data_IF_429146191313
#
_entry.id   IF_429146191313
#
_cell.length_a   1.000
_cell.length_b   1.000
_cell.length_c   1.000
_cell.angle_alpha   90.00
_cell.angle_beta   90.00
_cell.angle_gamma   90.00
#
_symmetry.space_group_name_H-M   'P 1'
#
loop_
_entity.id
_entity.type
_entity.pdbx_description
1 polymer ?
#
# COMPACT_ATOMS: atom_id res chain seq x y z
N UNK A 1 8.83 -1.22 -2.57
CA UNK A 1 7.62 -1.12 -2.15
C UNK A 1 7.21 -1.39 -0.70
N UNK A 2 6.62 -0.52 0.43
CA UNK A 2 6.52 -0.52 1.70
C UNK A 2 5.78 -1.93 2.00
N UNK A 3 4.52 -0.97 1.55
CA UNK A 3 2.95 -1.72 1.52
C UNK A 3 2.85 -3.65 1.29
N UNK A 4 3.72 -3.87 0.65
CA UNK A 4 3.71 -5.24 0.51
C UNK A 4 4.51 -6.18 1.63
N UNK A 5 5.88 -5.47 2.15
CA UNK A 5 6.58 -6.05 3.36
C UNK A 5 5.10 -5.54 4.46
N UNK A 6 4.35 -4.50 4.58
CA UNK A 6 3.48 -4.09 5.61
C UNK A 6 2.56 -4.95 5.68
N UNK A 7 1.87 -5.72 4.58
CA UNK A 7 0.82 -6.19 3.78
C UNK A 7 1.42 -7.76 4.93
N UNK A 8 2.98 -8.26 4.67
CA UNK A 8 2.78 -9.73 5.40
C UNK A 8 3.41 -9.59 6.74
N UNK A 9 3.86 -8.52 7.17
CA UNK A 9 3.54 -8.22 8.28
C UNK A 9 3.03 -8.14 9.16
N UNK A 10 1.40 -7.70 8.68
CA UNK A 10 0.09 -7.54 9.49
C UNK A 10 -0.02 -8.81 9.48
N UNK A 11 -0.28 -9.53 8.77
CA UNK A 11 -0.96 -10.58 8.21
C UNK A 11 -0.11 -12.27 9.08
N UNK A 12 0.80 -11.82 9.13
CA UNK A 12 2.25 -13.01 9.68
C UNK A 12 1.19 -12.40 11.42
N UNK A 13 1.82 -11.12 11.99
CA UNK A 13 1.83 -10.56 13.49
C UNK A 13 0.19 -11.59 13.67
N UNK A 14 -0.40 -10.96 12.84
CA UNK A 14 -2.47 -11.53 13.36
C UNK A 14 -2.58 -12.86 13.30
N UNK A 15 -1.92 -13.58 12.31
CA UNK A 15 -1.70 -15.25 12.40
C UNK A 15 -1.41 -15.64 13.51
N UNK A 16 0.02 -15.19 13.87
CA UNK A 16 0.54 -15.94 15.15
C UNK A 16 0.06 -15.17 16.34
N UNK A 17 -0.38 -14.14 16.25
CA UNK A 17 -1.25 -13.80 17.72
C UNK A 17 -2.28 -14.41 18.07
N UNK A 18 -3.13 -15.00 16.79
CA UNK A 18 -4.46 -15.80 17.03
C UNK A 18 -4.13 -17.27 17.25
N UNK A 19 -2.75 -17.88 17.25
CA UNK A 19 -2.34 -18.93 17.83
C UNK A 19 -3.46 -19.16 18.90
N UNK A 20 -3.97 -20.70 19.28
CA UNK A 20 -4.48 -21.01 20.24
C UNK A 20 -3.17 -21.20 21.59
N UNK A 21 -2.19 -22.16 20.96
CA UNK A 21 -0.93 -22.09 22.25
C UNK A 21 -0.08 -20.69 21.86
N UNK A 22 0.49 -20.30 22.36
CA UNK A 22 1.62 -19.77 22.69
C UNK A 22 3.18 -19.78 22.71
N UNK A 23 3.95 -19.53 22.13
CA UNK A 23 5.44 -20.40 22.40
C UNK A 23 6.83 -18.98 21.93
N UNK A 24 7.51 -19.26 22.49
CA UNK A 24 8.69 -17.97 22.19
C UNK A 24 8.88 -17.71 21.01
N UNK A 25 8.26 -18.84 19.97
CA UNK A 25 8.60 -18.60 18.50
C UNK A 25 7.43 -17.38 17.78
N UNK A 26 6.53 -18.27 18.49
CA UNK A 26 5.17 -17.03 17.87
C UNK A 26 5.46 -15.82 18.39
N UNK A 27 5.76 -15.82 19.43
CA UNK A 27 5.99 -14.43 19.99
C UNK A 27 7.10 -13.31 19.37
N UNK A 28 8.31 -14.44 19.03
CA UNK A 28 9.17 -13.69 18.02
C UNK A 28 8.55 -13.06 16.77
N UNK A 29 7.89 -14.34 16.00
CA UNK A 29 7.09 -13.59 14.87
C UNK A 29 5.96 -13.26 14.68
N UNK A 30 5.19 -12.41 16.26
CA UNK A 30 4.53 -11.41 16.26
C UNK A 30 5.53 -10.28 16.35
N UNK A 31 6.38 -10.16 17.11
CA UNK A 31 7.08 -8.95 17.04
C UNK A 31 7.51 -8.80 16.16
N UNK A 32 8.32 -9.29 15.75
CA UNK A 32 9.46 -9.60 13.74
C UNK A 32 7.86 -8.61 12.79
N UNK A 33 7.07 -9.46 12.67
CA UNK A 33 5.63 -9.00 12.06
C UNK A 33 5.40 -7.78 12.18
N UNK A 34 5.11 -7.03 13.33
CA UNK A 34 5.15 -5.54 13.85
C UNK A 34 6.14 -4.78 13.63
N UNK A 35 7.38 -5.36 13.88
CA UNK A 35 8.66 -4.94 13.38
C UNK A 35 8.79 -4.54 12.00
N UNK A 36 8.36 -4.88 11.44
CA UNK A 36 8.71 -5.24 9.79
C UNK A 36 7.84 -4.43 9.02
N UNK A 37 6.21 -4.07 9.62
CA UNK A 37 5.45 -3.10 9.55
C UNK A 37 5.34 -2.10 9.57
N UNK A 38 6.20 -1.73 11.03
CA UNK A 38 6.07 -0.44 11.66
C UNK A 38 7.21 0.21 11.11
N UNK A 39 9.08 -0.82 10.87
CA UNK A 39 9.59 0.14 9.75
C UNK A 39 9.56 0.28 8.47
N UNK A 40 8.60 -0.33 8.00
CA UNK A 40 8.47 -0.08 6.79
C UNK A 40 7.06 1.18 6.37
N UNK A 41 6.25 1.40 7.63
CA UNK A 41 5.13 2.40 7.79
C UNK A 41 4.59 2.62 8.87
N UNK A 42 5.29 3.30 9.38
CA UNK A 42 5.36 3.25 11.07
C UNK A 42 3.53 3.87 11.35
N UNK A 43 2.94 4.57 10.41
CA UNK A 43 1.39 4.50 10.61
C UNK A 43 1.08 3.51 10.56
N UNK A 44 0.88 2.35 9.81
CA UNK A 44 0.24 1.18 9.78
C UNK A 44 1.05 0.30 11.36
N UNK A 45 2.15 0.53 11.51
CA UNK A 45 2.56 -0.13 12.20
C UNK A 45 1.44 -0.23 13.47
N UNK A 46 1.45 0.79 13.80
CA UNK A 46 0.40 1.27 14.69
C UNK A 46 -0.97 0.96 14.74
N UNK A 47 -1.92 1.38 13.81
CA UNK A 47 -3.12 0.43 13.25
C UNK A 47 -2.97 -0.77 13.49
N UNK A 48 -1.85 -1.52 13.16
CA UNK A 48 -1.90 -3.10 13.61
C UNK A 48 -2.21 -3.17 14.96
N UNK A 49 -0.65 -2.37 15.60
CA UNK A 49 -0.45 -2.81 17.01
C UNK A 49 -2.04 -2.70 18.21
N UNK A 50 -2.73 -1.55 17.88
CA UNK A 50 -3.71 -1.20 18.45
C UNK A 50 -4.57 -2.27 18.78
N UNK A 51 -5.64 -2.87 17.54
CA UNK A 51 -6.29 -3.53 17.76
C UNK A 51 -5.58 -4.88 18.57
N UNK A 52 -4.64 -5.29 18.28
CA UNK A 52 -3.90 -6.42 18.74
C UNK A 52 -3.81 -6.18 20.85
N UNK A 53 -3.55 -4.97 21.01
CA UNK A 53 -3.12 -4.68 22.66
C UNK A 53 -4.64 -4.50 22.80
N UNK A 54 -5.60 -4.51 22.43
CA UNK A 54 -6.76 -4.12 22.84
C UNK A 54 -7.55 -4.89 22.77
N UNK A 55 -7.29 -5.99 22.01
CA UNK A 55 -7.73 -7.46 21.95
C UNK A 55 -7.11 -8.21 23.21
N UNK A 56 -5.94 -8.13 23.48
CA UNK A 56 -5.41 -8.57 24.99
C UNK A 56 -6.02 -8.46 26.23
N UNK A 57 -6.39 -6.66 26.34
CA UNK A 57 -7.30 -6.14 27.14
C UNK A 57 -8.89 -6.60 27.28
N UNK A 58 -9.30 -6.91 26.45
CA UNK A 58 -11.04 -6.97 26.04
C UNK A 58 -11.05 -8.82 26.42
N UNK A 59 -10.07 -9.45 25.55
CA UNK A 59 -10.19 -10.96 25.92
C UNK A 59 -9.75 -11.67 26.58
N UNK A 60 -10.50 -12.15 28.04
CA UNK A 60 -9.90 -12.78 29.31
C UNK A 60 -8.79 -14.08 28.86
N UNK A 61 -9.25 -14.62 27.92
CA UNK A 61 -8.88 -15.79 27.11
C UNK A 61 -6.98 -15.20 26.41
N UNK A 62 -7.29 -14.08 26.13
CA UNK A 62 -5.60 -13.37 25.63
C UNK A 62 -5.00 -13.20 26.89
N UNK A 63 -5.00 -12.63 27.96
CA UNK A 63 -4.41 -11.93 28.62
C UNK A 63 -3.03 -12.55 28.91
N UNK A 64 -2.27 -11.97 28.41
CA UNK A 64 -1.17 -13.06 28.54
C UNK A 64 0.14 -11.79 28.22
N UNK A 65 0.88 -11.80 29.62
CA UNK A 65 1.99 -10.92 29.20
C UNK A 65 3.53 -10.91 27.89
N UNK A 66 3.24 -12.15 27.04
CA UNK A 66 4.02 -12.43 26.02
C UNK A 66 3.77 -11.84 25.06
N UNK A 67 2.39 -11.68 24.49
CA UNK A 67 1.26 -11.46 23.38
C UNK A 67 1.54 -9.37 23.66
N UNK A 68 1.84 -8.64 25.49
CA UNK A 68 1.84 -7.52 24.82
C UNK A 68 3.51 -7.21 24.86
N UNK A 69 4.11 -7.81 25.27
CA UNK A 69 5.68 -7.79 25.09
C UNK A 69 5.98 -7.72 23.62
N UNK A 70 5.49 -9.31 22.99
CA UNK A 70 5.85 -9.33 21.68
C UNK A 70 5.27 -8.12 20.82
N UNK A 71 4.17 -7.45 21.01
CA UNK A 71 3.46 -6.35 20.71
C UNK A 71 4.15 -4.79 20.72
N UNK A 72 4.96 -4.81 21.87
CA UNK A 72 4.75 -3.57 21.94
C UNK A 72 6.65 -3.48 21.76
N UNK A 73 7.32 -4.64 21.97
CA UNK A 73 8.51 -4.68 21.30
C UNK A 73 8.96 -4.58 20.03
N UNK A 74 7.80 -5.12 18.98
CA UNK A 74 7.81 -5.38 17.81
C UNK A 74 7.15 -3.67 17.23
N UNK A 75 6.53 -3.05 17.76
CA UNK A 75 6.58 -1.46 17.85
C UNK A 75 7.63 -0.46 17.80
N UNK A 76 8.40 -0.89 18.86
CA UNK A 76 9.33 0.22 19.36
C UNK A 76 10.70 -0.84 18.74
N UNK A 77 10.74 -1.51 18.44
CA UNK A 77 12.26 -1.64 17.57
C UNK A 77 11.77 -1.39 16.06
N UNK A 78 10.67 -1.24 15.42
CA UNK A 78 10.24 -0.78 14.05
C UNK A 78 10.18 0.80 14.25
N UNK A 79 9.65 1.56 15.14
CA UNK A 79 9.97 3.00 15.17
C UNK A 79 10.96 3.60 15.82
N UNK A 80 11.97 2.98 16.28
CA UNK A 80 13.24 3.75 16.89
C UNK A 80 13.85 3.80 15.67
N UNK A 81 14.38 3.66 14.37
CA UNK A 81 14.85 4.30 13.39
C UNK A 81 14.19 5.14 13.01
N UNK A 82 12.76 5.28 12.30
CA UNK A 82 12.53 6.79 12.71
C UNK A 82 12.19 7.71 13.63
N UNK A 83 12.12 7.11 14.77
CA UNK A 83 12.33 8.46 15.75
C UNK A 83 13.60 8.92 15.55
N UNK A 84 14.61 8.33 15.65
CA UNK A 84 15.85 8.37 15.86
C UNK A 84 16.15 9.66 14.72
N UNK A 85 16.14 9.27 13.51
CA UNK A 85 15.77 10.25 12.37
C UNK A 85 14.85 11.56 12.64
N UNK A 86 14.07 11.53 12.95
CA UNK A 86 13.10 12.66 13.35
C UNK A 86 14.01 13.60 13.97
N UNK A 87 14.88 13.15 15.15
CA UNK A 87 15.66 14.14 15.98
C UNK A 87 17.09 14.61 15.27
N UNK A 88 17.43 13.54 14.82
CA UNK A 88 19.34 14.28 14.15
C UNK A 88 18.47 15.19 12.83
N UNK A 89 17.24 14.66 12.08
CA UNK A 89 17.27 15.63 10.57
C UNK A 89 16.28 16.54 10.84
N UNK A 90 15.11 16.42 11.36
CA UNK A 90 13.97 16.75 11.55
C UNK A 90 14.13 18.53 12.31
N UNK A 91 14.68 18.15 13.82
CA UNK A 91 14.25 18.55 14.81
C UNK A 91 13.66 18.14 15.77
N UNK A 92 13.23 16.84 15.61
CA UNK A 92 12.00 16.37 16.19
C UNK A 92 10.96 15.12 15.39
N UNK A 93 10.30 14.35 16.34
CA UNK A 93 8.88 13.66 15.76
C UNK A 93 8.42 14.85 15.11
N UNK A 94 7.36 16.01 15.92
CA UNK A 94 6.72 17.15 15.84
C UNK A 94 6.87 17.32 14.30
N UNK A 95 8.33 17.84 14.40
CA UNK A 95 8.42 18.70 13.52
C UNK A 95 8.84 18.20 11.88
N UNK A 96 8.80 16.63 11.89
CA UNK A 96 8.81 15.69 11.24
C UNK A 96 7.23 15.50 10.63
N UNK A 97 6.43 15.31 11.72
CA UNK A 97 5.12 14.74 11.48
C UNK A 97 4.35 16.11 10.45
N UNK A 98 4.77 17.59 11.01
CA UNK A 98 4.33 18.48 10.05
C UNK A 98 5.08 18.34 9.25
N UNK A 99 6.32 18.57 8.49
CA UNK A 99 6.74 18.13 7.59
C UNK A 99 6.44 17.52 6.53
N UNK A 100 6.09 16.13 6.71
CA UNK A 100 5.27 15.18 6.15
C UNK A 100 3.88 15.35 5.91
N UNK A 101 3.01 16.33 6.89
CA UNK A 101 1.68 16.33 6.80
C UNK A 101 1.68 17.62 5.67
N UNK A 102 2.52 18.74 5.61
CA UNK A 102 2.71 19.67 4.35
C UNK A 102 2.85 18.78 2.95
N UNK A 103 3.96 17.69 3.04
CA UNK A 103 4.53 17.04 2.16
C UNK A 103 3.34 15.62 1.56
N UNK A 104 2.47 15.85 1.95
CA UNK A 104 1.29 14.85 1.49
C UNK A 104 0.05 15.78 1.80
N UNK A 105 -0.16 16.98 1.08
CA UNK A 105 -1.12 17.64 0.81
C UNK A 105 -2.09 18.18 1.78
N UNK A 106 -1.41 18.27 3.15
CA UNK A 106 -2.28 18.62 4.39
C UNK A 106 -3.17 16.96 4.96
N UNK A 107 -2.79 16.52 6.05
CA UNK A 107 -4.14 15.60 6.70
C UNK A 107 -4.86 16.29 7.21
N UNK A 108 -6.10 15.93 6.37
CA UNK A 108 -7.04 16.61 7.33
C UNK A 108 -8.40 15.77 6.67
N UNK A 109 -9.73 15.56 7.82
CA UNK A 109 -10.70 14.60 7.77
C UNK A 109 -11.52 14.88 6.29
N UNK A 110 -11.01 14.22 5.67
CA UNK A 110 -12.50 13.90 4.42
C UNK A 110 -12.81 12.98 3.61
N UNK A 111 -13.47 12.67 3.02
CA UNK A 111 -14.26 11.36 2.86
C UNK A 111 -13.03 11.12 1.18
N UNK A 112 -11.61 10.61 1.27
CA UNK A 112 -11.22 9.82 0.39
C UNK A 112 -11.30 9.04 -0.08
N UNK A 113 -12.59 7.89 -0.11
CA UNK A 113 -13.10 7.13 -0.68
C UNK A 113 -13.24 6.99 -1.89
N UNK A 114 -13.95 8.26 -2.18
CA UNK A 114 -14.39 8.36 -4.07
C UNK A 114 -13.11 8.59 -4.40
N UNK A 115 -11.97 8.84 -4.22
CA UNK A 115 -10.48 9.06 -4.72
C UNK A 115 -9.80 7.93 -5.00
N UNK A 116 -9.98 6.67 -3.70
CA UNK A 116 -9.68 5.49 -3.92
C UNK A 116 -10.77 4.78 -4.95
N UNK A 117 -11.86 5.02 -5.41
CA UNK A 117 -12.35 4.36 -6.89
C UNK A 117 -12.06 4.94 -7.74
N UNK A 118 -11.45 6.36 -7.73
CA UNK A 118 -11.16 6.50 -9.48
C UNK A 118 -9.63 6.23 -9.43
N UNK A 119 -8.69 5.72 -8.49
CA UNK A 119 -7.53 4.83 -8.76
C UNK A 119 -7.55 3.53 -9.11
N UNK A 120 -8.63 2.86 -9.23
CA UNK A 120 -8.25 1.43 -8.82
C UNK A 120 -8.47 0.79 -10.83
N UNK A 121 -8.00 1.87 -11.62
CA UNK A 121 -7.98 1.12 -12.56
C UNK A 121 -6.10 1.63 -13.66
N UNK A 122 -5.46 2.62 -13.23
CA UNK A 122 -4.13 2.90 -13.31
C UNK A 122 -3.63 4.55 -12.73
N UNK A 123 -3.95 4.97 -12.21
CA UNK A 123 -3.07 5.66 -11.76
C UNK A 123 -2.62 5.45 -10.74
N UNK A 124 -0.88 4.61 -10.15
CA UNK A 124 -0.23 4.15 -9.06
C UNK A 124 -0.59 5.38 -8.06
N UNK A 125 -0.51 6.39 -8.80
CA UNK A 125 -0.69 7.78 -7.93
C UNK A 125 -1.60 8.89 -8.14
N UNK A 126 -2.90 9.09 -7.01
CA UNK A 126 -3.46 10.61 -7.88
C UNK A 126 -3.22 11.42 -6.89
N UNK A 127 -2.47 12.65 -7.68
CA UNK A 127 -2.41 13.61 -6.88
C UNK A 127 -2.14 15.46 -7.27
N UNK A 128 -2.79 16.33 -7.56
CA UNK A 128 -4.59 16.04 -6.82
C UNK A 128 -5.05 14.61 -7.70
N UNK A 129 -6.31 14.70 -7.42
CA UNK A 129 -7.64 13.77 -7.61
C UNK A 129 -8.48 13.95 -8.55
N UNK A 130 -8.68 15.10 -9.32
CA UNK A 130 -9.56 15.53 -9.60
C UNK A 130 -10.29 15.60 -11.15
N UNK A 131 -9.67 14.49 -11.93
CA UNK A 131 -9.52 14.31 -13.05
C UNK A 131 -9.70 13.16 -13.83
N UNK A 132 -9.88 11.81 -12.51
CA UNK A 132 -9.67 10.83 -12.73
C UNK A 132 -11.36 10.09 -12.78
N UNK A 133 -12.17 9.18 -13.92
CA UNK A 133 -13.13 8.71 -13.95
C UNK A 133 -13.37 7.18 -13.04
N UNK A 134 -14.35 7.25 -12.65
CA UNK A 134 -14.37 5.36 -12.18
C UNK A 134 -14.70 4.15 -13.14
N UNK A 135 -14.02 3.81 -13.69
CA UNK A 135 -14.18 2.58 -14.35
C UNK A 135 -14.91 1.27 -13.75
N UNK A 136 -15.77 0.86 -13.92
CA UNK A 136 -16.63 -0.26 -12.83
C UNK A 136 -16.29 -1.55 -12.94
N UNK A 137 -15.79 -1.80 -14.35
CA UNK A 137 -15.04 -3.40 -14.45
C UNK A 137 -13.49 -3.37 -13.29
N UNK A 138 -13.25 -2.23 -13.13
CA UNK A 138 -11.76 -1.81 -12.12
C UNK A 138 -12.46 -2.09 -10.58
N UNK A 139 -13.85 -1.55 -10.32
CA UNK A 139 -14.14 -1.73 -9.08
C UNK A 139 -15.08 -2.90 -8.49
N UNK A 140 -14.85 -3.83 -9.72
CA UNK A 140 -15.64 -5.27 -9.56
C UNK A 140 -15.28 -6.15 -8.33
N UNK A 141 -13.41 -6.01 -8.42
CA UNK A 141 -13.15 -6.87 -7.03
C UNK A 141 -13.07 -6.39 -5.70
N UNK A 142 -13.61 -4.62 -5.56
CA UNK A 142 -13.63 -4.59 -4.27
C UNK A 142 -15.30 -5.45 -3.76
N UNK A 143 -16.37 -5.61 -5.01
CA UNK A 143 -17.52 -5.68 -4.67
C UNK A 143 -17.39 -6.97 -4.31
N UNK A 144 -16.75 -7.81 -5.18
CA UNK A 144 -16.35 -9.17 -4.97
C UNK A 144 -15.96 -9.52 -3.74
N UNK A 145 -14.71 -8.62 -3.66
CA UNK A 145 -14.04 -8.84 -2.18
C UNK A 145 -14.64 -8.94 -0.87
N UNK A 146 -15.82 -7.42 -0.73
CA UNK A 146 -16.84 -7.42 0.19
C UNK A 146 -17.63 -8.58 0.13
N UNK A 147 -18.15 -9.10 -0.86
CA UNK A 147 -19.28 -10.37 -1.04
C UNK A 147 -18.96 -11.68 -0.40
N UNK A 148 -17.34 -11.93 -0.83
CA UNK A 148 -16.62 -13.11 -0.18
C UNK A 148 -16.07 -13.48 1.27
N UNK A 149 -15.69 -11.75 1.78
CA UNK A 149 -15.47 -11.74 3.00
C UNK A 149 -17.26 -11.83 3.80
N UNK A 150 -18.09 -11.31 3.36
CA UNK A 150 -19.54 -11.54 3.94
C UNK A 150 -19.80 -12.68 3.79
N UNK A 151 -19.74 -13.52 2.92
CA UNK A 151 -20.04 -15.25 2.90
C UNK A 151 -19.20 -15.68 3.88
N UNK A 152 -17.97 -15.58 3.96
CA UNK A 152 -17.10 -16.33 5.01
C UNK A 152 -17.28 -16.38 6.38
N UNK A 153 -17.83 -14.99 6.71
CA UNK A 153 -18.22 -14.18 8.01
C UNK A 153 -19.72 -15.02 8.20
N UNK A 154 -20.40 -15.11 6.85
CA UNK A 154 -22.10 -15.88 7.25
C UNK A 154 -21.28 -17.17 7.42
N UNK A 155 -20.22 -18.12 7.19
CA UNK A 155 -20.31 -19.14 7.54
C UNK A 155 -20.28 -20.24 8.24
N UNK A 156 -18.92 -18.85 8.82
CA UNK A 156 -18.42 -18.67 10.71
C UNK A 156 -19.27 -18.42 11.67
N UNK A 157 -20.33 -18.01 11.56
CA UNK A 157 -21.80 -17.55 12.11
C UNK A 157 -22.41 -18.78 12.23
N UNK A 158 -22.96 -20.02 10.94
CA UNK A 158 -23.73 -20.35 10.80
C UNK A 158 -23.32 -22.06 11.51
N UNK A 159 -21.90 -22.48 11.32
CA UNK A 159 -20.96 -23.56 12.12
C UNK A 159 -21.55 -23.29 14.22
N UNK A 160 -21.15 -21.79 13.90
CA UNK A 160 -21.40 -21.43 15.58
C UNK A 160 -22.31 -22.09 15.67
N UNK A 161 -23.64 -22.04 15.46
CA UNK A 161 -24.81 -21.70 15.81
C UNK A 161 -25.07 -23.75 15.32
N UNK A 162 -25.21 -23.90 14.40
CA UNK A 162 -25.20 -25.38 14.54
C UNK A 162 -24.12 -26.25 15.49
N UNK A 163 -23.28 -26.47 15.78
CA UNK A 163 -22.63 -26.80 17.21
C UNK A 163 -22.98 -26.13 18.94
N UNK A 164 -23.66 -25.33 18.28
CA UNK A 164 -24.27 -24.71 19.85
C UNK A 164 -25.55 -25.46 20.52
N UNK A 165 -26.11 -25.95 19.09
CA UNK A 165 -27.87 -26.66 19.28
C UNK A 165 -27.81 -28.01 19.30
N UNK A 166 -26.53 -28.50 18.74
CA UNK A 166 -26.36 -29.68 18.67
C UNK A 166 -26.20 -30.62 20.21
N UNK A 167 -26.73 -31.71 20.26
CA UNK A 167 -26.42 -32.54 21.96
C UNK A 167 -25.02 -33.33 21.86
N UNK A 168 -24.80 -33.66 23.10
CA UNK A 168 -23.28 -34.52 22.48
C UNK A 168 -23.52 -35.92 22.01
N UNK A 169 -23.65 -35.97 20.81
CA UNK A 169 -23.35 -37.03 19.70
C UNK A 169 -23.16 -36.42 17.91
N UNK A 170 -21.72 -37.25 17.54
CA UNK A 170 -21.47 -37.56 16.52
C UNK A 170 -21.23 -36.58 15.44
N UNK A 171 -20.06 -35.74 15.28
CA UNK A 171 -19.17 -36.29 14.58
C UNK A 171 -17.82 -35.49 14.57
N UNK A 172 -16.94 -36.36 14.57
CA UNK A 172 -15.51 -35.99 14.63
C UNK A 172 -14.83 -35.66 13.34
N UNK A 173 -14.42 -34.41 13.25
CA UNK A 173 -13.99 -33.94 12.10
C UNK A 173 -12.98 -32.87 12.74
N UNK A 174 -11.88 -32.59 12.64
CA UNK A 174 -11.01 -31.33 13.18
C UNK A 174 -11.16 -31.19 14.60
N UNK A 175 -9.96 -31.84 15.51
CA UNK A 175 -10.32 -31.52 17.07
C UNK A 175 -9.90 -30.19 16.78
N UNK A 176 -10.41 -29.36 17.18
CA UNK A 176 -10.25 -27.78 17.67
C UNK A 176 -10.64 -27.04 18.63
N UNK A 177 -10.12 -26.57 19.11
CA UNK A 177 -10.07 -26.07 20.78
C UNK A 177 -11.22 -25.20 20.90
N UNK A 178 -11.83 -25.37 22.01
CA UNK A 178 -13.29 -25.04 21.96
C UNK A 178 -13.16 -23.70 23.04
N UNK A 179 -12.97 -22.76 22.12
CA UNK A 179 -12.79 -21.13 22.68
C UNK A 179 -13.62 -20.42 21.47
N UNK A 180 -14.06 -19.22 22.50
CA UNK A 180 -15.10 -18.33 21.80
C UNK A 180 -15.14 -17.65 20.30
N UNK A 181 -15.32 -18.19 19.51
CA UNK A 181 -14.94 -17.94 17.42
C UNK A 181 -15.01 -16.31 17.37
N UNK A 182 -16.10 -15.60 17.94
CA UNK A 182 -16.21 -14.61 17.74
C UNK A 182 -14.93 -13.63 18.03
N UNK A 183 -14.18 -13.41 18.71
CA UNK A 183 -13.18 -12.57 18.66
C UNK A 183 -11.40 -12.94 17.67
N UNK A 184 -11.99 -13.95 17.69
CA UNK A 184 -10.82 -14.73 17.14
C UNK A 184 -10.55 -14.26 15.40
N UNK A 185 -12.25 -14.36 14.73
CA UNK A 185 -12.99 -14.04 13.72
C UNK A 185 -12.54 -12.36 13.15
N UNK A 186 -13.13 -11.43 14.33
CA UNK A 186 -13.02 -10.25 14.55
C UNK A 186 -12.22 -9.55 14.66
N UNK A 187 -10.79 -10.30 15.03
CA UNK A 187 -8.97 -9.17 14.91
C UNK A 187 -9.01 -8.96 14.05
N UNK A 188 -8.55 -9.81 12.77
CA UNK A 188 -8.11 -9.44 11.39
C UNK A 188 -9.26 -8.34 10.61
N UNK A 189 -10.47 -8.54 10.99
CA UNK A 189 -11.38 -7.76 10.11
C UNK A 189 -11.24 -5.97 11.10
N UNK A 190 -10.87 -6.11 12.21
CA UNK A 190 -10.77 -4.82 13.10
C UNK A 190 -9.46 -4.15 13.14
N UNK A 191 -8.27 -5.37 12.58
CA UNK A 191 -6.95 -4.70 12.10
C UNK A 191 -7.12 -4.20 10.94
N UNK A 192 -7.88 -4.79 9.83
CA UNK A 192 -7.76 -4.48 8.27
C UNK A 192 -8.39 -2.80 8.18
N UNK A 193 -9.65 -2.75 9.27
CA UNK A 193 -10.38 -1.68 9.14
C UNK A 193 -9.89 -0.59 10.05
N UNK A 194 -8.82 -0.72 11.03
CA UNK A 194 -8.04 0.49 11.27
C UNK A 194 -6.57 0.71 10.30
N UNK A 195 -6.40 -0.32 9.81
CA UNK A 195 -5.07 0.39 8.84
C UNK A 195 -6.38 0.92 7.15
N UNK A 196 -6.88 0.72 7.00
CA UNK A 196 -7.94 1.26 6.08
C UNK A 196 -8.26 2.48 6.47
N UNK A 197 -9.28 2.86 7.31
CA UNK A 197 -9.33 3.90 7.95
C UNK A 197 -9.10 5.49 7.68
N UNK A 198 -7.54 5.47 8.37
CA UNK A 198 -6.86 6.57 7.96
C UNK A 198 -6.65 7.25 6.38
N UNK A 199 -6.32 6.20 5.69
CA UNK A 199 -6.55 5.73 4.14
C UNK A 199 -7.70 6.47 3.38
N UNK A 200 -8.54 6.01 4.27
CA UNK A 200 -9.89 6.37 3.47
C UNK A 200 -10.91 7.81 3.67
N UNK A 201 -10.27 8.22 4.89
CA UNK A 201 -11.08 10.00 6.09
C UNK A 201 -9.89 10.69 6.27
N UNK A 202 -8.73 10.29 5.73
CA UNK A 202 -7.52 11.22 6.24
C UNK A 202 -6.40 11.97 4.92
N UNK A 203 -6.28 10.64 4.34
CA UNK A 203 -5.28 11.21 3.21
C UNK A 203 -5.87 11.69 2.03
N UNK A 204 -5.73 13.38 1.53
CA UNK A 204 -5.94 14.16 0.10
C UNK A 204 -5.27 13.50 -1.03
N UNK A 205 -4.77 12.17 -1.38
CA UNK A 205 -4.70 11.43 -2.35
C UNK A 205 -5.09 9.94 -1.94
N UNK A 206 -5.13 9.07 -3.51
CA UNK A 206 -5.05 7.83 -3.48
C UNK A 206 -4.04 6.85 -4.34
N UNK A 207 -3.50 5.91 -3.76
CA UNK A 207 -3.03 4.97 -4.22
C UNK A 207 -3.32 3.60 -3.79
N UNK A 208 -4.00 2.94 -4.80
CA UNK A 208 -4.14 1.23 -4.74
C UNK A 208 -3.71 0.61 -3.41
N UNK A 209 -2.04 0.95 -3.84
CA UNK A 209 -1.22 0.14 -2.40
C UNK A 209 -1.24 0.37 -1.60
N UNK A 210 -1.88 1.60 -0.82
CA UNK A 210 -1.79 1.77 0.73
C UNK A 210 -3.02 1.20 1.13
N UNK A 211 -3.94 0.04 0.86
CA UNK A 211 -5.07 -0.90 1.15
C UNK A 211 -4.54 -1.95 1.22
N UNK A 212 -2.90 -2.57 0.34
CA UNK A 212 -3.09 -3.44 0.58
C UNK A 212 -2.73 -4.59 1.58
N UNK A 213 -2.46 -4.08 2.56
CA UNK A 213 -2.05 -4.77 4.15
C UNK A 213 -3.70 -5.55 4.29
N UNK A 214 -4.74 -3.91 4.07
CA UNK A 214 -6.19 -4.32 4.31
C UNK A 214 -6.79 -5.47 3.60
N UNK A 215 -6.44 -5.85 1.94
CA UNK A 215 -6.78 -6.13 1.46
C UNK A 215 -6.15 -8.21 1.95
N UNK A 216 -4.93 -8.07 2.75
CA UNK A 216 -3.99 -9.33 2.78
C UNK A 216 -4.93 -10.03 4.13
N UNK A 217 -5.45 -8.86 5.29
CA UNK A 217 -5.63 -9.36 6.34
C UNK A 217 -7.07 -9.92 5.98
N UNK A 218 -8.04 -9.29 5.32
CA UNK A 218 -9.23 -9.96 4.39
C UNK A 218 -9.12 -11.63 3.92
N UNK A 219 -8.08 -11.55 2.82
CA UNK A 219 -7.60 -12.86 1.95
C UNK A 219 -8.59 -13.73 2.73
N UNK A 220 -7.77 -14.29 4.07
CA UNK A 220 -8.07 -15.44 4.72
C UNK A 220 -9.96 -15.90 4.35
N UNK A 221 -10.62 -14.60 5.22
CA UNK A 221 -12.11 -14.53 5.02
C UNK A 221 -13.06 -14.77 4.27
N UNK A 222 -12.09 -13.92 2.99
CA UNK A 222 -12.94 -14.29 1.17
C UNK A 222 -12.84 -15.44 0.64
N UNK A 223 -11.35 -15.79 1.34
CA UNK A 223 -10.84 -17.98 0.58
C UNK A 223 -11.96 -18.60 1.48
N UNK A 224 -12.65 -18.05 2.47
CA UNK A 224 -13.64 -19.23 3.32
C UNK A 224 -15.12 -19.15 2.27
N UNK A 225 -15.17 -17.29 1.99
CA UNK A 225 -16.28 -17.45 1.53
C UNK A 225 -16.14 -18.23 0.05
N UNK A 226 -15.40 -18.43 -0.46
CA UNK A 226 -15.20 -18.81 -1.73
C UNK A 226 -15.50 -20.39 -1.69
N UNK A 227 -14.56 -21.04 -0.96
CA UNK A 227 -14.57 -22.26 -0.76
C UNK A 227 -16.22 -22.63 0.32
N UNK A 228 -16.95 -22.11 0.45
CA UNK A 228 -18.34 -22.01 1.10
C UNK A 228 -19.64 -22.10 -0.01
N UNK A 229 -18.96 -21.04 -1.06
CA UNK A 229 -19.85 -21.17 -2.17
C UNK A 229 -19.46 -22.30 -3.39
N UNK A 230 -18.35 -22.84 -3.40
CA UNK A 230 -17.99 -23.79 -3.90
C UNK A 230 -18.41 -25.36 -3.32
N UNK A 231 -18.41 -25.18 -2.09
CA UNK A 231 -19.37 -26.36 -1.88
C UNK A 231 -20.51 -26.52 -2.04
N UNK A 232 -21.22 -25.40 -1.64
CA UNK A 232 -22.87 -25.37 -2.43
C UNK A 232 -22.97 -25.13 -3.74
N UNK A 233 -22.13 -24.62 -4.80
CA UNK A 233 -22.31 -24.99 -6.11
C UNK A 233 -21.79 -26.68 -6.13
N UNK A 234 -20.76 -27.44 -5.70
CA UNK A 234 -20.71 -28.62 -5.85
C UNK A 234 -22.14 -29.38 -5.28
N UNK A 235 -23.27 -29.23 -4.23
CA UNK A 235 -24.34 -29.87 -3.81
C UNK A 235 -25.22 -29.67 -4.66
N UNK A 236 -25.47 -28.57 -5.55
CA UNK A 236 -26.35 -28.39 -6.73
C UNK A 236 -26.70 -29.31 -7.71
N UNK A 237 -27.80 -29.17 -8.53
CA UNK A 237 -27.92 -29.58 -9.29
C UNK A 237 -28.94 -28.94 -10.46
N UNK A 238 -28.12 -29.10 -11.75
CA UNK A 238 -27.16 -30.12 -12.01
C UNK A 238 -25.86 -29.98 -12.11
N UNK A 239 -24.89 -30.73 -11.97
CA UNK A 239 -23.82 -30.75 -10.89
C UNK A 239 -22.91 -30.01 -11.69
N UNK A 240 -22.75 -30.05 -13.17
CA UNK A 240 -21.93 -29.49 -14.39
C UNK A 240 -22.00 -27.80 -14.20
N UNK A 241 -23.18 -27.41 -13.87
CA UNK A 241 -23.61 -25.72 -13.36
C UNK A 241 -22.71 -25.33 -12.12
N UNK A 242 -22.54 -26.08 -11.13
CA UNK A 242 -21.83 -26.11 -10.03
C UNK A 242 -20.48 -25.70 -10.20
N UNK A 243 -19.88 -26.79 -11.73
CA UNK A 243 -18.21 -26.41 -11.75
C UNK A 243 -18.42 -25.06 -12.64
N UNK A 244 -19.07 -24.98 -13.62
CA UNK A 244 -18.61 -24.05 -15.17
C UNK A 244 -18.96 -22.77 -14.44
N UNK A 245 -19.82 -22.30 -13.88
CA UNK A 245 -20.46 -21.05 -13.48
C UNK A 245 -19.13 -20.26 -12.49
N UNK A 246 -18.79 -20.75 -11.54
CA UNK A 246 -18.13 -20.40 -10.92
C UNK A 246 -16.36 -20.60 -11.40
N UNK A 247 -16.28 -21.13 -12.81
CA UNK A 247 -14.85 -21.17 -13.25
C UNK A 247 -15.11 -20.22 -14.28
N UNK A 248 -16.28 -19.71 -15.15
CA UNK A 248 -16.47 -18.15 -15.82
C UNK A 248 -16.00 -17.09 -14.86
N UNK A 249 -16.97 -17.20 -13.48
CA UNK A 249 -16.86 -16.19 -13.01
C UNK A 249 -15.06 -15.95 -12.64
N UNK A 250 -14.48 -16.51 -11.97
CA UNK A 250 -13.03 -16.94 -11.99
C UNK A 250 -12.32 -16.19 -12.82
N UNK A 251 -12.57 -17.38 -13.99
CA UNK A 251 -12.04 -16.64 -15.00
C UNK A 251 -12.23 -15.20 -16.14
N UNK A 252 -13.65 -14.98 -16.01
CA UNK A 252 -13.46 -13.66 -16.22
C UNK A 252 -12.89 -12.60 -15.04
N UNK A 253 -13.12 -12.76 -14.16
CA UNK A 253 -12.11 -11.97 -13.20
C UNK A 253 -10.60 -11.93 -13.44
N UNK A 254 -10.22 -13.07 -13.39
CA UNK A 254 -8.59 -13.32 -13.46
C UNK A 254 -8.55 -12.36 -14.91
N UNK A 255 -8.97 -12.51 -15.98
CA UNK A 255 -8.66 -12.21 -17.58
C UNK A 255 -8.73 -10.66 -17.40
N UNK A 256 -9.55 -9.62 -16.03
CA UNK A 256 -9.71 -8.68 -16.27
C UNK A 256 -8.75 -7.58 -15.28
N UNK A 257 -8.33 -8.59 -14.26
CA UNK A 257 -7.18 -8.30 -13.37
C UNK A 257 -5.74 -8.84 -14.41
N UNK A 258 -5.47 -9.85 -15.31
CA UNK A 258 -4.42 -9.89 -16.02
C UNK A 258 -4.24 -8.83 -17.03
N UNK A 259 -5.41 -8.01 -17.69
CA UNK A 259 -5.73 -6.96 -18.84
C UNK A 259 -4.92 -5.52 -18.23
N UNK A 260 -5.84 -5.36 -16.95
CA UNK A 260 -5.05 -4.24 -16.07
C UNK A 260 -3.97 -3.92 -15.67
N UNK A 261 -3.39 -5.32 -15.30
CA UNK A 261 -1.98 -5.43 -14.84
C UNK A 261 -0.99 -5.38 -15.97
N UNK A 262 -1.33 -5.95 -17.12
CA UNK A 262 -0.46 -5.85 -18.26
C UNK A 262 -0.55 -4.81 -18.84
N UNK A 263 -1.30 -3.65 -18.97
CA UNK A 263 -1.64 -2.03 -19.28
C UNK A 263 -1.27 -1.23 -18.42
N UNK A 264 -0.87 -1.59 -17.16
CA UNK A 264 -0.29 -1.19 -16.15
C UNK A 264 1.45 -1.23 -16.13
N UNK A 265 1.52 -2.49 -16.28
CA UNK A 265 3.15 -2.57 -16.29
C UNK A 265 3.32 -1.53 -17.72
N UNK A 266 3.02 -1.89 -18.76
CA UNK A 266 3.77 -1.73 -20.22
C UNK A 266 3.83 -0.01 -20.03
N UNK A 267 2.44 0.45 -19.13
CA UNK A 267 2.64 2.32 -19.20
C UNK A 267 4.11 2.51 -17.94
N UNK A 268 4.00 2.02 -16.97
CA UNK A 268 5.06 2.12 -16.17
C UNK A 268 6.64 2.01 -16.77
N UNK A 269 6.35 0.74 -17.74
CA UNK A 269 7.99 0.45 -18.33
C UNK A 269 8.12 1.50 -19.36
N UNK A 270 7.23 2.01 -19.74
CA UNK A 270 7.60 2.79 -20.91
C UNK A 270 7.80 4.68 -20.09
N UNK A 271 7.17 4.67 -19.03
CA UNK A 271 7.49 5.84 -18.48
C UNK A 271 8.67 5.47 -17.35
N UNK A 272 9.48 4.83 -17.23
CA UNK A 272 11.22 4.34 -16.73
C UNK A 272 11.84 4.59 -17.59
N UNK A 273 11.52 4.34 -18.97
CA UNK A 273 12.35 4.31 -19.89
C UNK A 273 12.70 5.05 -20.76
N UNK A 274 11.41 6.16 -20.39
CA UNK A 274 11.61 7.36 -20.40
C UNK A 274 12.41 8.41 -19.43
N UNK A 275 12.17 8.13 -17.94
CA UNK A 275 12.99 8.59 -17.27
C UNK A 275 14.84 8.63 -17.51
N UNK A 276 15.36 7.01 -17.82
CA UNK A 276 16.33 6.89 -18.71
C UNK A 276 16.95 7.74 -20.01
N UNK A 277 16.03 7.92 -20.83
CA UNK A 277 16.37 8.54 -22.10
C UNK A 277 16.57 9.90 -21.53
N UNK A 278 15.88 10.85 -20.69
CA UNK A 278 16.10 12.18 -19.85
C UNK A 278 17.00 12.36 -19.54
N UNK A 279 17.23 11.05 -18.53
CA UNK A 279 18.82 11.30 -17.74
C UNK A 279 20.16 11.00 -19.02
N UNK A 280 20.34 10.44 -19.83
CA UNK A 280 21.37 10.27 -20.78
C UNK A 280 21.27 11.50 -21.75
N UNK A 281 20.07 12.31 -21.91
CA UNK A 281 19.73 13.50 -22.47
C UNK A 281 20.48 14.28 -21.97
N UNK A 282 19.97 14.75 -20.64
CA UNK A 282 20.73 15.49 -19.31
C UNK A 282 22.46 15.76 -19.11
N UNK A 283 22.76 14.21 -19.04
CA UNK A 283 24.46 13.96 -19.48
C UNK A 283 24.95 14.44 -20.37
N UNK A 284 24.19 13.91 -21.53
CA UNK A 284 25.20 14.76 -22.72
C UNK A 284 25.39 16.01 -22.67
N UNK A 285 24.76 17.22 -22.08
CA UNK A 285 24.50 18.09 -21.85
C UNK A 285 25.21 18.89 -20.40
N UNK A 286 26.04 17.69 -19.49
CA UNK A 286 26.96 18.28 -18.65
C UNK A 286 25.90 18.52 -17.23
N UNK A 287 24.25 17.72 -17.10
CA UNK A 287 24.08 17.67 -16.25
C UNK A 287 23.64 15.89 -15.35
N UNK A 288 24.54 15.83 -14.40
CA UNK A 288 24.06 14.73 -13.68
C UNK A 288 25.27 14.25 -13.05
N UNK A 289 25.03 12.48 -12.12
CA UNK A 289 25.95 12.26 -11.72
C UNK A 289 27.64 12.15 -12.35
N UNK A 290 27.61 11.66 -13.52
CA UNK A 290 28.98 11.51 -14.31
C UNK A 290 29.65 12.67 -15.15
N UNK A 291 28.86 14.05 -14.79
CA UNK A 291 28.90 15.35 -15.48
C UNK A 291 30.12 16.52 -14.65
N UNK A 292 29.92 15.90 -13.63
CA UNK A 292 30.69 16.91 -12.49
C UNK A 292 32.17 16.35 -11.78
N UNK A 293 33.19 16.82 -11.77
CA UNK A 293 34.66 16.30 -11.61
C UNK A 293 35.06 17.23 -10.87
N UNK A 294 35.83 16.82 -9.87
CA UNK A 294 36.53 17.62 -8.80
C UNK A 294 35.78 17.61 -7.00
N UNK A 295 35.85 19.24 -6.58
CA UNK A 295 35.11 19.70 -5.48
C UNK A 295 33.39 19.55 -5.72
N UNK A 296 32.99 19.79 -7.20
CA UNK A 296 31.68 19.85 -7.35
C UNK A 296 30.71 18.63 -7.06
N UNK A 297 31.55 17.47 -6.66
CA UNK A 297 30.67 16.33 -7.19
C UNK A 297 30.31 15.82 -5.17
N UNK A 298 30.33 16.90 -4.56
CA UNK A 298 29.92 17.12 -2.87
C UNK A 298 28.25 17.32 -2.70
N UNK A 299 28.21 18.28 -4.11
CA UNK A 299 26.88 18.28 -4.14
C UNK A 299 25.89 18.49 -5.17
N UNK A 300 24.83 17.58 -5.12
CA UNK A 300 24.06 16.74 -6.44
C UNK A 300 23.77 17.97 -6.92
N UNK A 301 23.27 17.64 -8.27
CA UNK A 301 22.79 18.43 -9.64
C UNK A 301 21.15 19.21 -9.13
N UNK A 302 20.49 20.14 -9.56
CA UNK A 302 18.87 20.33 -9.10
C UNK A 302 18.42 20.08 -10.76
N UNK A 303 17.31 19.01 -10.78
CA UNK A 303 16.10 19.36 -11.27
C UNK A 303 14.99 20.10 -11.02
N UNK A 304 14.62 20.30 -11.79
CA UNK A 304 13.13 20.88 -11.48
C UNK A 304 12.01 20.97 -12.94
N UNK A 305 10.66 21.16 -12.61
CA UNK A 305 9.63 20.63 -13.79
C UNK A 305 8.69 20.58 -13.72
N UNK A 306 7.96 20.23 -14.53
CA UNK A 306 6.28 20.13 -14.72
C UNK A 306 5.55 18.84 -14.17
N UNK A 307 6.56 17.68 -14.65
CA UNK A 307 6.21 16.08 -14.63
C UNK A 307 7.08 15.53 -13.79
N UNK A 308 7.19 14.33 -13.48
CA UNK A 308 7.59 13.65 -12.67
C UNK A 308 9.43 13.46 -12.28
N UNK A 309 9.36 15.13 -11.92
CA UNK A 309 10.85 15.39 -11.40
C UNK A 309 11.40 14.65 -10.22
N UNK A 310 10.65 14.36 -9.37
CA UNK A 310 11.08 13.27 -8.44
C UNK A 310 12.17 12.01 -8.67
N UNK A 311 10.89 11.10 -9.46
CA UNK A 311 12.27 9.84 -10.11
C UNK A 311 12.97 10.57 -10.83
N UNK A 312 12.95 11.42 -11.67
CA UNK A 312 13.99 11.41 -12.82
C UNK A 312 15.21 12.24 -12.11
N UNK A 313 14.89 13.07 -11.26
CA UNK A 313 16.35 13.67 -10.58
C UNK A 313 16.97 12.13 -10.00
N UNK A 314 16.15 11.47 -9.37
CA UNK A 314 16.63 10.08 -8.93
C UNK A 314 18.20 9.23 -9.95
N UNK A 315 17.20 9.09 -10.95
CA UNK A 315 17.70 8.50 -11.86
C UNK A 315 18.75 8.97 -12.59
N UNK A 316 18.69 10.40 -12.43
CA UNK A 316 19.83 11.56 -13.02
C UNK A 316 20.69 11.41 -11.87
N UNK A 317 20.75 10.98 -10.93
CA UNK A 317 21.81 11.62 -9.60
C UNK A 317 21.35 13.13 -8.71
N UNK A 318 20.40 13.62 -9.53
CA UNK A 318 20.39 14.57 -9.20
C UNK A 318 19.30 14.76 -8.05
N UNK A 319 19.31 15.69 -7.62
CA UNK A 319 17.99 16.27 -6.36
C UNK A 319 17.37 17.15 -7.11
N UNK A 320 15.73 16.63 -6.67
CA UNK A 320 14.60 17.24 -7.07
C UNK A 320 14.46 19.17 -6.40
N UNK A 321 13.98 19.77 -7.18
CA UNK A 321 14.28 21.15 -6.76
C UNK A 321 13.05 21.55 -5.68
N UNK A 322 13.47 22.42 -4.91
CA UNK A 322 12.61 22.31 -4.06
C UNK A 322 11.03 23.30 -4.23
N UNK A 323 9.72 23.71 -3.69
CA UNK A 323 8.96 24.35 -3.97
C UNK A 323 9.34 25.66 -4.16
N UNK A 324 8.29 26.57 -5.23
CA UNK A 324 7.88 27.62 -6.17
C UNK A 324 8.60 28.44 -4.91
N UNK A 325 10.08 28.98 -5.44
CA UNK A 325 10.64 29.69 -4.46
C UNK A 325 11.81 29.78 -3.80
N UNK A 326 12.63 28.49 -3.33
CA UNK A 326 13.26 27.99 -3.35
C UNK A 326 14.80 28.62 -3.84
N UNK A 327 15.36 29.15 -3.23
CA UNK A 327 16.47 30.04 -3.75
C UNK A 327 17.94 29.21 -4.55
N UNK A 328 17.71 27.57 -4.57
CA UNK A 328 18.11 26.73 -5.12
C UNK A 328 17.66 26.90 -6.50
N UNK A 329 18.72 27.14 -7.62
CA UNK A 329 18.26 27.77 -8.79
C UNK A 329 18.48 26.35 -9.57
N UNK A 330 18.06 25.61 -10.18
CA UNK A 330 17.76 24.26 -10.72
C UNK A 330 18.60 24.56 -12.04
N UNK A 331 20.12 23.65 -11.99
CA UNK A 331 20.99 23.09 -13.13
C UNK A 331 20.44 22.77 -14.26
N UNK A 332 18.75 22.37 -14.59
CA UNK A 332 18.23 21.77 -15.76
C UNK A 332 16.40 21.81 -15.45
N UNK A 333 15.84 22.35 -16.00
CA UNK A 333 14.06 22.14 -16.25
C UNK A 333 14.15 20.82 -17.64
N UNK A 334 13.39 20.01 -16.38
CA UNK A 334 12.29 18.87 -17.40
C UNK A 334 10.60 19.35 -17.79
N UNK A 335 10.59 19.16 -19.00
CA UNK A 335 9.25 20.42 -19.16
C UNK A 335 8.65 19.09 -20.23
N UNK A 336 7.42 18.62 -19.75
CA UNK A 336 6.94 17.93 -21.04
C UNK A 336 5.33 18.64 -21.23
N UNK A 337 5.46 18.44 -22.89
CA UNK A 337 4.17 19.96 -23.40
C UNK A 337 4.17 21.26 -22.52
N UNK A 338 4.89 21.55 -21.68
CA UNK A 338 4.72 23.10 -21.06
C UNK A 338 5.68 23.68 -21.84
N UNK A 339 5.56 24.82 -21.85
CA UNK A 339 6.52 26.58 -21.63
C UNK A 339 6.89 26.26 -20.70
N UNK A 340 8.51 27.13 -21.16
CA UNK A 340 9.39 27.30 -19.93
C UNK A 340 8.83 28.34 -19.02
N UNK A 341 8.92 28.22 -17.68
CA UNK A 341 9.08 29.84 -17.44
C UNK A 341 9.30 31.18 -17.81
N UNK A 342 9.48 32.71 -17.07
CA UNK A 342 9.89 33.74 -18.43
C UNK A 342 10.85 33.53 -17.90
N UNK A 343 11.91 33.17 -16.66
CA UNK A 343 13.10 33.06 -16.36
C UNK A 343 14.01 31.92 -16.84
N UNK A 344 13.24 30.89 -17.69
CA UNK A 344 14.13 29.98 -18.27
C UNK A 344 13.81 30.08 -19.98
N UNK A 345 12.88 31.09 -20.95
CA UNK A 345 12.69 31.02 -21.73
C UNK A 345 13.87 30.77 -22.92
N UNK A 346 15.11 31.27 -21.94
CA UNK A 346 16.39 32.17 -22.77
C UNK A 346 17.71 30.53 -22.79
N UNK A 347 17.18 30.07 -21.77
CA UNK A 347 18.06 28.81 -21.82
C UNK A 347 18.14 27.77 -22.76
N UNK A 348 19.45 27.53 -23.08
CA UNK A 348 19.53 25.98 -24.25
C UNK A 348 18.33 25.06 -24.05
N UNK A 349 17.79 24.79 -25.23
CA UNK A 349 16.64 23.65 -25.06
C UNK A 349 16.88 22.29 -25.75
N UNK A 350 16.42 21.40 -25.44
CA UNK A 350 16.86 20.28 -26.21
C UNK A 350 15.36 19.26 -26.12
N UNK A 351 15.32 18.91 -27.05
CA UNK A 351 13.92 17.84 -27.45
C UNK A 351 14.59 16.50 -27.07
N UNK A 352 13.55 15.41 -26.68
CA UNK A 352 14.45 14.26 -25.87
C UNK A 352 13.24 13.00 -27.03
N UNK A 353 13.81 12.96 -27.90
CA UNK A 353 12.89 11.95 -29.13
C UNK A 353 12.70 10.59 -28.57
N UNK A 354 12.18 9.91 -28.94
CA UNK A 354 12.02 8.27 -28.70
C UNK A 354 11.60 7.93 -27.46
N UNK A 355 10.55 8.86 -26.68
CA UNK A 355 10.20 8.45 -25.20
C UNK A 355 8.88 7.75 -25.97
N UNK A 356 8.40 7.18 -25.13
CA UNK A 356 6.99 6.73 -24.51
C UNK A 356 6.08 7.57 -24.47
N UNK A 357 6.52 8.27 -23.48
CA UNK A 357 5.30 9.72 -23.94
C UNK A 357 5.91 10.98 -24.39
N UNK A 358 5.56 11.60 -25.55
CA UNK A 358 6.34 12.28 -26.19
C UNK A 358 5.85 13.83 -25.44
N UNK A 359 6.85 14.67 -26.19
CA UNK A 359 6.85 16.05 -26.15
C UNK A 359 7.98 16.37 -25.15
N UNK A 360 9.05 16.00 -24.53
CA UNK A 360 9.83 16.35 -23.25
C UNK A 360 10.85 17.30 -24.39
N UNK A 361 11.06 17.78 -23.09
CA UNK A 361 11.52 19.13 -23.49
C UNK A 361 12.87 19.51 -22.64
N UNK A 362 14.37 19.48 -22.33
CA UNK A 362 15.00 19.42 -21.46
C UNK A 362 15.47 21.39 -21.71
N UNK A 363 15.63 22.12 -20.71
CA UNK A 363 16.21 23.13 -20.30
C UNK A 363 17.65 23.40 -19.53
N UNK A 364 18.62 23.56 -20.46
CA UNK A 364 20.10 23.24 -19.32
C UNK A 364 20.16 24.77 -19.29
N UNK A 365 20.70 25.12 -17.80
CA UNK A 365 21.23 26.31 -17.33
C UNK A 365 22.58 26.24 -18.09
N UNK A 366 22.62 27.78 -18.56
CA UNK A 366 24.09 27.98 -19.59
C UNK A 366 25.29 28.00 -19.02
#
# INVERSE_FOLDING_TARGET
>A
MPNHYTAMGAVGAVGLFLRSRQTPLTYAGVATGVALATLMRPNDGFAIGLPLLLAVLLVPAWRERGRVTAVLAGLAAGALPWVVEAYVRFGGVRERLTEASEVQGDLRPLLSFVHHLTVMDGPLLCRPCDNDGIRPVAAEWWLLLCFLVAVGLWALRRDSVVKSGSGPGAHQSLRQPDGPRTPTTALPLLTALAIALPYLLLVPYAAPRFLLPTHALLAPTAALGLLTLLGYARASRPRWAGVVVPGLVLGGHLAVQVLLAHGNATIQAGARGDWTRIAEALERHGVGNGSRSGSDADEPCVLDGNTAVIPLAHVAGCAPGGPAGDPRAPDALVLRRAAPPHWARDWPHHAVPGTYASGWVIHVRP
#
